data_IF_507679830175
#
_entry.id   IF_507679830175
#
_cell.length_a   1.000
_cell.length_b   1.000
_cell.length_c   1.000
_cell.angle_alpha   90.00
_cell.angle_beta   90.00
_cell.angle_gamma   90.00
#
_symmetry.space_group_name_H-M   'P 1'
#
loop_
_entity.id
_entity.type
_entity.pdbx_description
1 polymer ?
#
# COMPACT_ATOMS: atom_id res chain seq x y z
N UNK A 1 3.77 -12.17 22.20
CA UNK A 1 3.73 -10.48 22.08
C UNK A 1 4.71 -10.21 20.46
N UNK A 2 4.02 -10.05 19.76
CA UNK A 2 4.60 -9.41 18.45
C UNK A 2 4.78 -7.80 18.86
N UNK A 3 5.97 -8.29 18.29
CA UNK A 3 7.35 -7.20 18.25
C UNK A 3 7.04 -6.51 16.80
N UNK A 4 7.29 -5.07 16.71
CA UNK A 4 6.61 -3.98 15.98
C UNK A 4 8.01 -2.94 15.90
N UNK A 5 8.47 -3.22 14.48
CA UNK A 5 9.85 -2.09 13.99
C UNK A 5 9.23 -1.13 12.96
N UNK A 6 9.67 -0.01 13.27
CA UNK A 6 9.86 0.81 12.28
C UNK A 6 11.01 1.83 11.97
N UNK A 7 11.37 2.01 10.69
CA UNK A 7 12.38 2.97 10.31
C UNK A 7 11.99 4.03 9.29
N UNK A 8 12.71 5.04 9.45
CA UNK A 8 12.31 6.19 8.84
C UNK A 8 13.39 5.85 7.44
N UNK A 9 13.01 6.30 5.79
CA UNK A 9 13.39 6.65 4.89
C UNK A 9 13.56 7.64 4.19
N UNK A 10 14.46 8.39 3.66
CA UNK A 10 13.96 9.41 2.36
C UNK A 10 15.14 9.32 1.62
N UNK A 11 14.17 9.53 0.21
CA UNK A 11 14.97 9.16 -0.69
C UNK A 11 15.51 10.79 -2.07
N UNK A 12 14.64 11.13 -1.57
CA UNK A 12 14.59 12.96 -2.77
C UNK A 12 14.92 13.81 -1.79
N UNK A 13 15.11 13.84 -0.39
CA UNK A 13 14.74 15.13 0.40
C UNK A 13 13.88 15.87 1.30
N UNK A 14 12.04 15.26 0.22
CA UNK A 14 10.89 15.49 0.49
C UNK A 14 10.22 14.27 0.62
N UNK A 15 10.28 13.60 0.52
CA UNK A 15 9.24 12.35 1.47
C UNK A 15 10.49 11.42 2.55
N UNK A 16 9.49 11.37 3.62
CA UNK A 16 10.01 10.65 4.55
C UNK A 16 8.75 9.00 4.68
N UNK A 17 9.77 8.13 5.00
CA UNK A 17 8.43 6.42 4.72
C UNK A 17 8.97 6.09 6.22
N UNK A 18 7.88 5.67 6.62
CA UNK A 18 7.73 5.11 7.87
C UNK A 18 7.31 3.53 7.54
N UNK A 19 7.94 2.62 7.29
CA UNK A 19 7.39 0.92 7.38
C UNK A 19 7.11 0.85 8.51
N UNK A 20 6.15 -0.94 8.83
CA UNK A 20 5.91 -1.14 10.07
C UNK A 20 6.18 -2.49 9.69
N UNK A 21 7.09 -3.35 9.99
CA UNK A 21 6.97 -4.78 10.11
C UNK A 21 6.54 -5.72 11.52
N UNK A 22 6.14 -6.57 10.55
CA UNK A 22 5.19 -7.66 11.34
C UNK A 22 5.77 -9.13 11.13
N UNK A 23 6.63 -10.03 11.79
CA UNK A 23 6.52 -11.41 11.53
C UNK A 23 7.72 -11.36 10.13
N UNK A 24 8.68 -10.41 10.21
CA UNK A 24 9.61 -10.32 9.00
C UNK A 24 8.98 -9.36 7.72
N UNK A 25 7.99 -9.26 7.82
CA UNK A 25 7.58 -8.42 6.40
C UNK A 25 7.02 -7.23 6.61
N UNK A 26 6.95 -6.45 6.15
CA UNK A 26 6.59 -4.97 5.66
C UNK A 26 4.89 -4.93 5.64
N UNK A 27 4.24 -4.75 6.28
CA UNK A 27 2.54 -4.89 6.46
C UNK A 27 1.88 -3.71 6.06
N UNK A 28 2.81 -2.30 6.21
CA UNK A 28 2.32 -1.13 5.36
C UNK A 28 3.57 0.06 5.82
N UNK A 29 2.87 0.91 5.49
CA UNK A 29 4.08 2.25 5.74
C UNK A 29 2.94 3.36 5.09
N UNK A 30 3.70 4.70 6.23
CA UNK A 30 3.25 5.85 6.42
C UNK A 30 4.22 6.41 5.51
N UNK A 31 4.14 7.26 4.78
CA UNK A 31 4.60 8.22 3.94
C UNK A 31 4.14 9.72 4.82
N UNK A 32 5.31 10.67 4.49
CA UNK A 32 5.20 12.05 4.87
C UNK A 32 5.87 12.60 4.00
N UNK A 33 5.35 14.00 3.91
CA UNK A 33 5.92 15.31 3.08
C UNK A 33 6.80 16.17 4.26
N UNK A 34 7.96 16.31 4.08
CA UNK A 34 8.27 17.49 4.93
C UNK A 34 8.15 18.76 4.17
N UNK A 35 7.63 19.38 4.72
CA UNK A 35 7.32 21.23 4.96
C UNK A 35 7.99 21.52 6.58
N UNK A 36 9.33 22.51 5.36
CA UNK A 36 10.35 22.50 6.36
C UNK A 36 10.81 22.06 7.37
N UNK A 37 10.37 21.82 8.86
CA UNK A 37 11.20 21.23 9.67
C UNK A 37 10.12 20.26 10.16
N UNK A 38 8.74 20.27 9.93
CA UNK A 38 7.75 19.75 10.20
C UNK A 38 7.39 18.47 9.34
N UNK A 39 7.19 16.86 9.47
CA UNK A 39 6.49 16.36 8.95
C UNK A 39 5.13 16.55 8.40
N UNK A 40 4.24 16.46 7.65
CA UNK A 40 2.78 16.67 7.18
C UNK A 40 2.58 14.63 6.53
N UNK A 41 1.43 14.54 7.00
CA UNK A 41 0.74 13.14 6.33
C UNK A 41 0.58 13.11 4.81
N UNK A 42 1.25 12.11 4.04
CA UNK A 42 0.99 12.50 2.58
C UNK A 42 0.17 10.51 1.99
N UNK A 43 0.79 9.95 2.60
CA UNK A 43 0.06 8.65 2.09
C UNK A 43 0.21 7.75 2.91
N UNK A 44 -0.59 6.68 3.02
CA UNK A 44 -0.35 5.19 3.76
C UNK A 44 -0.87 4.19 2.80
N UNK A 45 -0.19 2.99 3.25
CA UNK A 45 -0.07 2.03 2.96
C UNK A 45 -0.39 0.56 3.48
N UNK A 46 -1.02 -0.01 3.13
CA UNK A 46 -1.58 -1.36 4.23
C UNK A 46 -1.32 -2.57 3.18
N UNK A 47 -0.97 -3.55 4.05
CA UNK A 47 -0.29 -4.80 3.20
C UNK A 47 -1.29 -5.86 3.45
N UNK A 48 -1.53 -7.03 2.27
CA UNK A 48 -1.60 -8.03 3.01
C UNK A 48 -0.90 -9.02 2.18
N UNK A 49 -0.90 -10.52 3.06
CA UNK A 49 -0.16 -11.39 2.93
C UNK A 49 -0.72 -12.73 3.02
N UNK A 50 -0.54 -14.05 1.95
CA UNK A 50 -0.66 -15.62 2.10
C UNK A 50 0.31 -15.89 3.33
N UNK A 51 0.02 -17.35 3.42
CA UNK A 51 0.46 -18.24 4.40
C UNK A 51 1.72 -18.46 4.01
N UNK A 52 2.08 -18.09 2.55
CA UNK A 52 3.43 -18.33 1.67
C UNK A 52 4.59 -16.86 1.60
N UNK A 53 3.58 -16.16 2.98
CA UNK A 53 4.21 -14.52 3.00
C UNK A 53 5.03 -13.55 1.32
N UNK A 54 3.68 -13.97 0.47
CA UNK A 54 3.28 -13.57 -0.70
C UNK A 54 2.55 -12.21 -0.61
N UNK A 55 2.30 -10.81 -1.33
CA UNK A 55 1.50 -10.07 -1.07
C UNK A 55 0.36 -10.32 -2.11
N UNK A 56 -0.74 -10.51 -1.22
CA UNK A 56 -2.22 -10.61 -1.98
C UNK A 56 -2.83 -9.10 -1.97
N UNK A 57 -2.50 -8.22 -1.14
CA UNK A 57 -3.61 -7.14 -0.87
C UNK A 57 -2.55 -6.14 -0.95
N UNK A 58 -2.18 -4.90 -1.52
CA UNK A 58 -1.84 -3.44 -1.20
C UNK A 58 -3.12 -2.23 -1.22
N UNK A 59 -3.36 -1.85 -0.34
CA UNK A 59 -4.22 -0.80 0.14
C UNK A 59 -3.21 0.42 -0.23
N UNK A 60 -3.62 1.63 -0.47
CA UNK A 60 -3.25 2.87 -0.60
C UNK A 60 -4.03 4.07 0.10
N UNK A 61 -3.92 4.70 0.89
CA UNK A 61 -4.53 5.64 1.47
C UNK A 61 -3.95 7.04 1.22
N UNK A 62 -5.13 7.93 1.20
CA UNK A 62 -4.36 9.55 1.22
C UNK A 62 -4.89 10.12 2.31
N UNK A 63 -4.05 10.90 2.45
CA UNK A 63 -4.01 12.02 3.28
C UNK A 63 -5.54 13.56 3.12
N UNK A 64 -6.43 13.32 3.78
CA UNK A 64 -7.18 14.98 3.13
C UNK A 64 -7.24 15.62 4.74
N UNK A 65 -6.45 16.48 4.38
CA UNK A 65 -5.63 17.84 5.02
C UNK A 65 -6.52 18.79 5.68
N UNK A 66 -7.90 18.50 4.76
CA UNK A 66 -9.09 19.20 5.43
C UNK A 66 -10.16 19.16 6.43
N UNK A 67 -9.89 17.46 6.46
CA UNK A 67 -11.00 16.04 7.26
C UNK A 67 -9.98 15.89 8.00
N UNK A 68 -8.58 16.27 8.11
CA UNK A 68 -7.90 15.35 8.88
C UNK A 68 -8.46 13.62 9.25
N UNK A 69 -7.96 13.05 7.79
CA UNK A 69 -8.45 12.18 8.41
C UNK A 69 -7.76 10.73 6.55
N UNK A 70 -7.73 9.72 6.99
CA UNK A 70 -7.17 8.94 5.40
C UNK A 70 -8.28 8.53 4.96
N UNK A 71 -8.18 8.68 3.53
CA UNK A 71 -9.17 8.47 2.53
C UNK A 71 -8.69 7.23 2.22
N UNK A 72 -9.48 6.35 1.59
CA UNK A 72 -9.21 5.19 0.47
C UNK A 72 -8.90 5.59 -0.75
N UNK A 73 -8.25 5.09 -1.46
CA UNK A 73 -7.68 5.51 -3.04
C UNK A 73 -8.12 4.82 -3.55
N UNK A 74 -6.61 3.57 -3.84
CA UNK A 74 -6.66 2.66 -4.67
C UNK A 74 -6.53 1.23 -3.64
N UNK A 75 -6.75 0.03 -4.64
CA UNK A 75 -6.59 -1.26 -3.90
C UNK A 75 -6.17 -2.12 -4.92
N UNK A 76 -4.70 -3.15 -4.70
CA UNK A 76 -3.81 -3.97 -5.69
C UNK A 76 -4.05 -5.25 -5.22
N UNK A 77 -4.97 -6.38 -6.27
CA UNK A 77 -4.85 -7.53 -5.56
C UNK A 77 -3.95 -8.61 -6.48
N UNK A 78 -3.34 -9.32 -5.76
CA UNK A 78 -2.65 -10.15 -6.86
C UNK A 78 -3.09 -11.46 -6.45
N UNK A 79 -2.81 -12.20 -7.16
CA UNK A 79 -3.81 -13.26 -7.32
C UNK A 79 -2.71 -14.64 -8.15
N UNK A 80 -2.04 -15.28 -7.35
CA UNK A 80 -0.88 -16.37 -8.28
C UNK A 80 -1.77 -17.55 -8.11
N UNK A 81 -1.59 -18.13 -9.63
CA UNK A 81 -1.79 -19.13 -10.52
C UNK A 81 -0.78 -20.30 -11.13
N UNK A 82 -0.19 -20.87 -10.38
CA UNK A 82 0.98 -21.65 -10.69
C UNK A 82 2.08 -20.84 -10.72
N UNK A 83 2.70 -20.13 -12.50
CA UNK A 83 3.79 -19.15 -12.54
C UNK A 83 3.30 -17.81 -12.92
N UNK A 84 2.09 -17.46 -12.43
CA UNK A 84 1.22 -16.76 -13.22
C UNK A 84 0.91 -15.35 -12.10
N UNK A 85 1.42 -14.42 -12.21
CA UNK A 85 0.36 -13.10 -11.19
C UNK A 85 -0.05 -12.58 -12.17
N UNK A 86 -1.70 -12.56 -11.67
CA UNK A 86 -2.61 -11.23 -11.89
C UNK A 86 -2.94 -10.44 -11.21
N UNK A 87 -2.03 -9.08 -11.80
CA UNK A 87 -2.71 -8.07 -10.99
C UNK A 87 -4.30 -7.10 -11.17
N UNK A 88 -4.82 -7.05 -10.12
CA UNK A 88 -6.00 -6.33 -10.46
C UNK A 88 -6.02 -5.18 -9.84
N UNK A 89 -6.30 -4.23 -10.34
CA UNK A 89 -6.91 -2.53 -9.98
C UNK A 89 -8.06 -2.42 -9.46
N UNK A 90 -8.13 -1.97 -8.40
CA UNK A 90 -9.48 -0.68 -8.23
C UNK A 90 -9.31 0.42 -7.21
N UNK A 91 -10.08 1.02 -7.94
CA UNK A 91 -10.67 2.68 -7.19
C UNK A 91 -11.37 2.54 -6.71
N UNK A 92 -11.33 3.10 -5.38
CA UNK A 92 -12.30 3.95 -4.22
C UNK A 92 -13.73 4.72 -5.18
N UNK A 93 -14.43 4.27 -4.71
CA UNK A 93 -16.12 4.81 -5.48
C UNK A 93 -16.44 5.69 -4.04
N UNK A 94 -16.43 6.38 -3.58
CA UNK A 94 -17.10 7.70 -2.80
C UNK A 94 -19.21 7.20 -2.30
N UNK A 95 -19.51 6.90 -4.00
CA UNK A 95 -20.35 7.46 -3.51
C UNK A 95 -20.99 5.65 -3.55
N UNK A 96 -20.59 4.49 -3.88
CA UNK A 96 -20.59 3.08 -3.77
C UNK A 96 -20.46 2.13 -2.71
N UNK A 97 -19.48 3.44 -2.29
CA UNK A 97 -18.49 2.85 -0.47
C UNK A 97 -17.85 1.56 -0.62
N UNK A 98 -17.36 1.58 -2.05
CA UNK A 98 -16.74 -0.23 -2.43
C UNK A 98 -15.87 0.46 -3.46
N UNK A 99 -14.40 -0.56 -3.05
CA UNK A 99 -13.60 -0.17 -4.20
C UNK A 99 -14.52 -0.93 -5.82
N UNK A 100 -13.90 -0.45 -7.15
CA UNK A 100 -14.45 -0.75 -7.96
C UNK A 100 -13.28 -0.91 -8.81
N UNK A 101 -13.31 -2.48 -9.82
CA UNK A 101 -12.32 -2.98 -10.06
C UNK A 101 -12.04 -1.88 -11.87
N UNK A 102 -10.57 -1.30 -12.02
CA UNK A 102 -10.34 -1.35 -13.07
C UNK A 102 -9.85 -1.68 -13.88
N UNK A 103 -10.64 -2.72 -14.68
CA UNK A 103 -10.25 -3.96 -15.91
C UNK A 103 -9.30 -3.40 -16.80
N UNK A 104 -8.83 -2.22 -17.30
CA UNK A 104 -8.32 -1.28 -18.30
C UNK A 104 -6.64 -1.65 -17.67
N UNK A 105 -6.42 -0.89 -16.65
CA UNK A 105 -5.20 -1.47 -15.59
C UNK A 105 -4.78 -2.84 -15.02
N UNK A 106 -5.78 -4.12 -15.46
CA UNK A 106 -5.45 -5.28 -14.95
C UNK A 106 -4.24 -5.94 -15.58
N UNK A 107 -3.47 -6.28 -14.96
CA UNK A 107 -2.11 -6.89 -16.33
C UNK A 107 -1.81 -8.45 -15.03
N UNK A 108 -1.63 -9.75 -16.39
CA UNK A 108 -1.13 -10.55 -15.94
C UNK A 108 0.25 -11.10 -16.61
N UNK A 109 1.21 -11.88 -15.67
CA UNK A 109 2.24 -11.43 -15.93
C UNK A 109 3.34 -12.94 -15.58
N UNK A 110 4.12 -13.63 -16.16
CA UNK A 110 5.03 -14.80 -15.62
C UNK A 110 5.26 -14.13 -14.18
N UNK A 111 5.32 -14.86 -13.31
CA UNK A 111 5.98 -14.95 -12.09
C UNK A 111 7.36 -14.99 -11.86
N UNK A 112 8.55 -14.55 -12.67
CA UNK A 112 10.12 -15.45 -12.67
C UNK A 112 10.45 -15.45 -11.43
N UNK A 113 9.55 -14.90 -10.15
CA UNK A 113 10.43 -15.11 -8.26
C UNK A 113 10.15 -16.91 -8.41
N UNK A 114 9.13 -17.66 -8.74
CA UNK A 114 8.97 -18.87 -8.65
C UNK A 114 9.48 -19.90 -9.19
#
# INVERSE_FOLDING_TARGET
MTSFVASARSYDGQLVYNPVEENGVMVGQTVYKMNGSTLANYMKYNYKYDDNKRMIESETLKWNSTKEEWEKDLRINYTYEGKTVTTNYYKWNNKKRAYVLVPEMTVTMDNTNL
#
